data_IF_589301418926
#
_entry.id   IF_589301418926
#
_cell.length_a   1.000
_cell.length_b   1.000
_cell.length_c   1.000
_cell.angle_alpha   90.00
_cell.angle_beta   90.00
_cell.angle_gamma   90.00
#
_symmetry.space_group_name_H-M   'P 1'
#
loop_
_entity.id
_entity.type
_entity.pdbx_description
1 polymer ?
#
# COMPACT_ATOMS: atom_id res chain seq x y z
N UNK A 1 -16.68 -2.19 11.77
CA UNK A 1 -16.48 -2.78 10.40
C UNK A 1 -17.15 -3.71 10.58
N UNK A 2 -17.22 -4.80 9.46
CA UNK A 2 -17.87 -6.41 9.47
C UNK A 2 -16.75 -6.92 8.64
N UNK A 3 -16.34 -8.25 8.79
CA UNK A 3 -15.27 -8.89 8.13
C UNK A 3 -15.37 -8.90 6.02
N UNK A 4 -16.74 -8.43 5.97
CA UNK A 4 -16.68 -8.34 4.53
C UNK A 4 -16.53 -6.98 4.35
N UNK A 5 -17.20 -6.23 4.96
CA UNK A 5 -16.90 -4.93 4.26
C UNK A 5 -15.39 -4.41 4.81
N UNK A 6 -14.41 -4.95 5.38
CA UNK A 6 -13.13 -4.53 5.78
C UNK A 6 -12.65 -5.03 4.04
N UNK A 7 -12.29 -6.74 3.91
CA UNK A 7 -12.02 -7.43 2.54
C UNK A 7 -12.42 -6.15 1.67
N UNK A 8 -13.88 -6.16 1.39
CA UNK A 8 -13.86 -5.40 0.47
C UNK A 8 -13.27 -4.39 -0.37
N UNK A 9 -12.98 -3.88 0.78
CA UNK A 9 -12.29 -2.18 1.47
C UNK A 9 -10.93 -2.54 0.95
N UNK A 10 -10.34 -3.00 1.82
CA UNK A 10 -8.94 -3.87 1.56
C UNK A 10 -8.18 -4.35 0.09
N UNK A 11 -9.40 -5.14 -0.25
CA UNK A 11 -8.84 -5.55 -1.50
C UNK A 11 -9.02 -4.00 -2.67
N UNK A 12 -9.92 -3.60 -2.58
CA UNK A 12 -10.12 -2.23 -3.88
C UNK A 12 -8.76 -1.32 -3.29
N UNK A 13 -8.14 -1.06 -2.24
CA UNK A 13 -7.29 -1.07 -2.01
C UNK A 13 -5.53 -1.53 -2.50
N UNK A 14 -5.42 -2.78 -2.75
CA UNK A 14 -4.73 -3.21 -3.50
C UNK A 14 -5.12 -3.45 -5.01
N UNK A 15 -6.44 -3.44 -5.66
CA UNK A 15 -6.80 -3.49 -6.72
C UNK A 15 -6.68 -1.55 -7.16
N UNK A 16 -6.73 -0.40 -6.98
CA UNK A 16 -5.97 0.53 -6.58
C UNK A 16 -4.59 1.11 -7.07
N UNK A 17 -3.68 -0.03 -6.56
CA UNK A 17 -2.31 -0.03 -6.42
C UNK A 17 -2.02 -0.47 -7.92
N UNK A 18 -2.66 -1.42 -8.23
CA UNK A 18 -2.53 -2.44 -9.46
C UNK A 18 -2.59 -1.56 -10.63
N UNK A 19 -3.63 -1.07 -10.28
CA UNK A 19 -4.01 0.13 -11.60
C UNK A 19 -3.17 1.56 -11.71
N UNK A 20 -3.20 1.63 -10.69
CA UNK A 20 -1.75 3.18 -10.58
C UNK A 20 -0.66 2.69 -11.12
N UNK A 21 -0.33 1.67 -11.43
CA UNK A 21 1.26 1.31 -12.19
C UNK A 21 1.29 1.52 -13.76
N UNK A 22 -0.26 1.41 -14.04
CA UNK A 22 0.31 1.73 -15.46
C UNK A 22 -0.13 2.92 -16.19
N UNK A 23 0.32 4.17 -15.31
CA UNK A 23 0.15 5.89 -15.32
C UNK A 23 1.97 5.83 -14.68
N UNK A 24 2.66 5.00 -13.89
CA UNK A 24 3.88 5.62 -13.20
C UNK A 24 5.02 5.19 -14.31
N UNK A 25 5.81 6.31 -14.21
CA UNK A 25 6.52 6.08 -15.39
C UNK A 25 8.19 5.37 -14.60
N UNK A 26 8.17 5.12 -13.48
CA UNK A 26 9.50 4.54 -12.33
C UNK A 26 9.33 3.19 -12.94
N UNK A 27 10.51 2.52 -13.14
CA UNK A 27 10.55 0.86 -12.81
C UNK A 27 10.22 -0.10 -12.18
N UNK A 28 8.95 -0.36 -11.82
CA UNK A 28 8.30 -0.85 -10.44
C UNK A 28 8.03 -2.42 -11.03
N UNK A 29 8.25 -3.49 -10.40
CA UNK A 29 8.16 -4.96 -10.94
C UNK A 29 6.79 -5.21 -9.90
N UNK A 30 5.67 -5.12 -10.10
CA UNK A 30 4.68 -5.90 -9.41
C UNK A 30 3.94 -7.26 -9.39
N UNK A 31 4.07 -8.50 -8.39
CA UNK A 31 3.37 -9.03 -8.27
C UNK A 31 2.38 -9.30 -6.88
N UNK A 32 1.36 -9.70 -7.54
CA UNK A 32 0.31 -10.22 -6.36
C UNK A 32 0.02 -11.85 -6.46
N UNK A 33 0.07 -12.38 -4.78
CA UNK A 33 -0.28 -13.66 -4.52
C UNK A 33 -1.08 -13.33 -3.51
N UNK A 34 -2.62 -13.44 -3.67
CA UNK A 34 -3.91 -13.37 -2.82
C UNK A 34 -3.51 -11.97 -2.02
N UNK A 35 -3.48 -11.26 -0.77
CA UNK A 35 -3.74 -10.42 0.23
C UNK A 35 -2.49 -9.75 0.14
N UNK A 36 -1.29 -10.20 -0.70
CA UNK A 36 0.19 -9.67 -0.47
C UNK A 36 0.43 -9.30 -2.17
N UNK A 37 0.50 -8.34 -2.31
CA UNK A 37 0.82 -7.01 -3.00
C UNK A 37 3.16 -6.96 -2.96
N UNK A 38 3.39 -7.07 -4.06
CA UNK A 38 5.14 -6.74 -3.35
C UNK A 38 5.32 -5.99 -4.67
N UNK A 39 6.09 -4.81 -4.67
CA UNK A 39 6.68 -3.89 -5.60
C UNK A 39 7.98 -4.09 -5.48
N UNK A 40 8.67 -4.02 -6.82
CA UNK A 40 9.84 -4.78 -6.58
C UNK A 40 10.59 -3.22 -7.52
N UNK A 41 11.08 -2.31 -6.81
CA UNK A 41 12.13 -1.68 -7.37
C UNK A 41 13.16 -1.90 -8.38
N UNK A 42 13.96 -0.80 -9.91
CA UNK A 42 15.16 -0.78 -10.29
C UNK A 42 15.85 -1.44 -8.97
N UNK A 43 16.92 -0.81 -8.08
CA UNK A 43 17.32 -1.05 -7.08
C UNK A 43 17.40 -2.08 -5.99
N UNK A 44 16.17 -3.07 -6.90
CA UNK A 44 15.84 -4.45 -6.13
C UNK A 44 15.45 -4.31 -4.51
N UNK A 45 15.32 -3.01 -4.09
CA UNK A 45 14.40 -2.66 -2.85
C UNK A 45 13.48 -2.73 -3.04
N UNK A 46 12.65 -3.40 -2.23
CA UNK A 46 10.74 -3.59 -1.95
C UNK A 46 9.70 -3.11 -0.91
N UNK A 47 8.73 -2.75 -1.36
CA UNK A 47 7.58 -2.87 -0.65
C UNK A 47 6.48 -3.52 -0.28
N UNK A 48 6.12 -4.58 0.78
CA UNK A 48 5.51 -5.53 0.34
C UNK A 48 4.04 -4.95 0.96
N UNK A 49 2.78 -4.76 0.84
CA UNK A 49 1.50 -4.52 0.57
C UNK A 49 1.05 -5.76 1.15
N UNK A 50 0.36 -5.82 2.19
CA UNK A 50 -0.02 -6.92 2.69
C UNK A 50 -1.63 -7.06 3.79
N UNK A 51 -2.97 -7.35 3.47
CA UNK A 51 -4.32 -7.32 4.35
C UNK A 51 -3.84 -8.02 5.34
N UNK A 52 -4.56 -7.83 6.41
CA UNK A 52 -4.69 -8.39 8.30
C UNK A 52 -5.86 -8.52 8.35
N UNK A 53 -7.21 -9.61 7.86
CA UNK A 53 -7.90 -9.33 8.48
C UNK A 53 -8.11 -9.83 9.86
N UNK A 54 -7.70 -10.51 10.42
CA UNK A 54 -7.59 -10.59 12.07
C UNK A 54 -7.78 -9.17 12.73
N UNK A 55 -7.02 -8.16 12.19
CA UNK A 55 -7.21 -6.61 12.39
C UNK A 55 -7.84 -6.16 12.08
N UNK A 56 -8.32 -6.19 10.91
CA UNK A 56 -8.99 -5.42 9.50
C UNK A 56 -8.49 -4.05 9.42
N UNK A 57 -7.06 -4.65 9.23
CA UNK A 57 -6.02 -3.26 8.69
C UNK A 57 -4.85 -3.72 7.55
N UNK A 58 -4.65 -2.78 6.95
CA UNK A 58 -3.73 -2.82 5.65
C UNK A 58 -2.27 -2.72 6.09
N UNK A 59 -1.18 -3.48 6.03
CA UNK A 59 0.04 -3.11 6.69
C UNK A 59 1.20 -2.90 5.13
N UNK A 60 2.28 -2.01 5.36
CA UNK A 60 3.51 -1.75 4.13
C UNK A 60 4.46 -2.43 4.94
N UNK A 61 5.22 -2.55 4.63
CA UNK A 61 6.51 -3.38 4.62
C UNK A 61 7.78 -2.32 3.60
N UNK A 62 8.67 -1.55 4.14
CA UNK A 62 9.82 -0.22 3.37
C UNK A 62 10.72 -0.54 3.91
N UNK A 63 11.42 0.05 2.86
CA UNK A 63 12.87 0.36 3.72
C UNK A 63 12.50 1.06 5.22
N UNK A 64 11.60 2.14 4.72
CA UNK A 64 11.52 3.05 5.85
C UNK A 64 11.33 2.45 7.45
N UNK A 65 10.20 0.75 7.43
CA UNK A 65 9.94 0.02 8.64
C UNK A 65 8.53 -0.52 7.96
N UNK A 66 8.10 -0.57 9.20
CA UNK A 66 6.66 -1.46 9.01
C UNK A 66 5.56 -0.52 9.76
N UNK A 67 4.18 -0.06 8.63
CA UNK A 67 3.46 0.81 9.20
C UNK A 67 1.93 -0.08 9.03
N UNK A 68 1.15 0.48 10.18
CA UNK A 68 -0.07 -0.49 9.83
C UNK A 68 -1.68 0.51 9.69
N UNK A 69 -2.40 0.25 8.85
CA UNK A 69 -3.40 1.14 8.30
C UNK A 69 -4.76 0.79 8.80
N UNK A 70 -5.79 1.48 9.70
CA UNK A 70 -6.65 1.14 10.08
C UNK A 70 -7.63 1.97 8.85
N UNK A 71 -9.10 1.35 8.70
CA UNK A 71 -9.66 2.35 8.15
C UNK A 71 -10.82 3.48 9.55
N UNK A 72 -10.79 4.71 8.88
CA UNK A 72 -11.46 5.79 10.06
C UNK A 72 -11.52 6.51 9.38
N UNK A 73 -13.00 6.99 9.36
CA UNK A 73 -14.00 8.30 8.75
C UNK A 73 -13.95 8.39 7.17
N UNK A 74 -13.78 6.87 6.72
CA UNK A 74 -13.57 7.01 5.17
C UNK A 74 -12.31 6.93 4.66
N UNK A 75 -10.91 6.66 5.08
CA UNK A 75 -9.98 6.46 4.84
C UNK A 75 -9.16 5.90 5.84
N UNK A 76 -7.88 5.14 4.94
CA UNK A 76 -6.96 4.17 5.70
C UNK A 76 -5.73 4.75 6.23
N UNK A 77 -5.85 5.02 7.64
CA UNK A 77 -5.36 6.19 8.55
C UNK A 77 -4.08 5.30 9.22
N UNK A 78 -2.73 5.72 9.07
CA UNK A 78 -1.81 5.19 9.98
C UNK A 78 -2.08 5.15 11.48
N UNK A 79 -1.83 3.78 12.43
CA UNK A 79 -2.59 3.19 13.94
C UNK A 79 -1.57 4.48 14.59
N UNK A 80 -0.36 4.94 14.26
CA UNK A 80 0.50 5.35 15.19
C UNK A 80 0.65 7.18 14.64
N UNK A 81 0.31 7.81 13.64
CA UNK A 81 0.32 9.16 13.43
C UNK A 81 -0.72 9.57 12.52
N UNK A 82 -2.01 8.83 11.87
CA UNK A 82 -2.75 9.40 11.42
C UNK A 82 -2.34 9.28 9.93
N UNK A 83 -1.49 9.50 9.20
CA UNK A 83 -0.94 9.48 7.77
C UNK A 83 -1.97 8.64 6.78
N UNK A 84 -2.34 9.75 5.93
CA UNK A 84 -2.77 8.31 5.13
C UNK A 84 -2.74 7.43 3.74
N UNK A 85 -3.47 6.06 3.77
CA UNK A 85 -2.08 4.86 2.97
C UNK A 85 -1.61 5.49 2.37
N UNK A 86 -2.17 6.17 0.97
CA UNK A 86 -1.77 6.32 -0.42
C UNK A 86 -0.51 7.19 -0.31
N UNK A 87 -0.67 8.41 0.41
CA UNK A 87 0.04 9.80 1.33
C UNK A 87 1.95 8.91 1.18
N UNK A 88 1.58 7.87 2.20
CA UNK A 88 2.42 6.85 3.14
C UNK A 88 3.27 6.38 2.20
N UNK A 89 1.77 5.19 0.62
CA UNK A 89 2.90 4.78 -0.54
C UNK A 89 3.64 5.38 -0.95
N UNK A 90 2.82 6.47 -1.42
CA UNK A 90 3.63 7.16 -2.39
C UNK A 90 4.87 7.64 -1.92
N UNK A 91 5.13 8.59 -1.04
CA UNK A 91 6.58 8.15 0.03
C UNK A 91 7.41 7.49 0.41
N UNK A 92 6.84 6.40 0.61
CA UNK A 92 7.74 5.44 0.66
C UNK A 92 8.62 5.01 -0.84
N UNK A 93 7.83 4.86 -1.91
CA UNK A 93 7.80 4.59 -3.22
C UNK A 93 8.51 5.35 -3.82
N UNK A 94 8.36 6.90 -3.91
CA UNK A 94 9.21 7.87 -4.01
C UNK A 94 10.56 7.73 -3.65
N UNK A 95 10.92 7.34 -2.60
CA UNK A 95 12.55 7.14 -1.77
C UNK A 95 13.02 5.87 -2.17
N UNK A 96 11.94 5.05 -2.41
CA UNK A 96 12.74 3.88 -3.01
C UNK A 96 12.75 3.87 -4.88
N UNK A 97 12.15 4.44 -5.07
CA UNK A 97 12.57 4.85 -6.59
C UNK A 97 13.80 5.89 -7.16
N UNK A 98 13.70 6.60 -6.21
CA UNK A 98 14.75 7.90 -6.62
C UNK A 98 14.39 8.86 -7.75
N UNK A 99 13.09 8.39 -7.68
CA UNK A 99 11.77 9.13 -8.66
C UNK A 99 10.74 9.47 -8.15
N UNK A 100 9.67 10.77 -8.54
CA UNK A 100 8.65 11.03 -7.88
C UNK A 100 7.50 9.46 -8.75
N UNK A 101 6.94 8.97 -7.62
CA UNK A 101 5.81 7.61 -7.70
C UNK A 101 4.59 8.60 -6.71
N UNK A 102 3.44 8.69 -7.38
CA UNK A 102 1.92 8.71 -6.83
C UNK A 102 0.92 7.52 -7.28
N UNK A 103 0.66 7.50 -5.99
CA UNK A 103 -0.53 6.28 -5.77
C UNK A 103 -2.09 7.81 -5.23
N UNK A 104 -3.12 6.72 -5.58
CA UNK A 104 -4.41 7.28 -4.91
C UNK A 104 -5.31 6.78 -5.58
N UNK A 105 -6.29 7.09 -4.63
CA UNK A 105 -7.69 5.83 -4.01
C UNK A 105 -8.80 5.70 -5.61
#
# INVERSE_FOLDING_TARGET
>A
MSDSEYLTRAEAALAAIERALDGIDADIELERSGNVLTLEFENRSKIIVNLQPPMSEIWIAAKAGGFHFRFVDGEWRDTRNGTEFFAALSEYATQQAGEPVHFEA
#
